data_IF_995521029417
#
_entry.id   IF_995521029417
#
_cell.length_a   1.000
_cell.length_b   1.000
_cell.length_c   1.000
_cell.angle_alpha   90.00
_cell.angle_beta   90.00
_cell.angle_gamma   90.00
#
_symmetry.space_group_name_H-M   'P 1'
#
loop_
_entity.id
_entity.type
_entity.pdbx_description
1 polymer ?
#
# COMPACT_ATOMS: atom_id res chain seq x y z
N UNK A 1 52.70 2.47 31.21
CA UNK A 1 53.31 1.23 30.89
C UNK A 1 52.85 0.95 32.82
N UNK A 2 51.59 -0.24 32.74
CA UNK A 2 51.57 -0.77 33.75
C UNK A 2 50.16 -2.18 33.63
N UNK A 3 51.39 -3.62 33.01
CA UNK A 3 49.87 -4.65 33.40
C UNK A 3 49.64 -5.41 34.91
N UNK A 4 48.63 -5.68 35.17
CA UNK A 4 48.21 -6.79 35.68
C UNK A 4 46.74 -7.88 35.64
N UNK A 5 46.80 -8.33 36.01
CA UNK A 5 46.69 -9.84 35.88
C UNK A 5 46.18 -10.69 35.92
N UNK A 6 45.83 -11.89 35.68
CA UNK A 6 44.98 -13.10 35.53
C UNK A 6 44.21 -13.52 36.83
N UNK A 7 43.00 -14.23 36.47
CA UNK A 7 42.44 -15.26 37.11
C UNK A 7 41.40 -15.89 36.91
N UNK A 8 41.33 -17.04 36.75
CA UNK A 8 40.92 -18.34 37.38
C UNK A 8 39.56 -18.34 37.63
N UNK A 9 39.21 -19.99 36.35
CA UNK A 9 39.25 -20.94 36.73
C UNK A 9 37.86 -21.54 37.46
N UNK A 10 37.40 -22.93 37.28
CA UNK A 10 36.21 -23.94 37.61
C UNK A 10 35.16 -23.58 37.60
N UNK A 11 34.36 -24.87 38.06
CA UNK A 11 33.99 -26.20 37.18
C UNK A 11 32.63 -26.50 37.37
N UNK A 12 32.51 -27.26 37.10
CA UNK A 12 31.59 -28.72 36.91
C UNK A 12 29.87 -28.57 37.68
N UNK A 13 28.91 -29.30 36.89
CA UNK A 13 27.90 -29.44 37.46
C UNK A 13 26.71 -30.20 36.44
N UNK A 14 26.96 -31.62 36.09
CA UNK A 14 25.78 -31.88 35.00
C UNK A 14 24.62 -32.33 36.04
N UNK A 15 23.22 -32.34 35.78
CA UNK A 15 22.35 -33.22 36.48
C UNK A 15 21.39 -32.64 36.12
N UNK A 16 20.67 -34.43 35.18
CA UNK A 16 19.74 -34.56 34.67
C UNK A 16 18.45 -34.61 35.03
N UNK A 17 17.41 -34.56 34.81
CA UNK A 17 16.30 -34.45 35.13
C UNK A 17 15.04 -35.21 34.11
N UNK A 18 14.52 -35.70 33.63
CA UNK A 18 13.65 -36.18 33.25
C UNK A 18 12.12 -35.53 33.49
N UNK A 19 11.38 -35.34 32.83
CA UNK A 19 9.60 -35.26 32.69
C UNK A 19 8.78 -34.93 31.59
N UNK A 20 8.30 -36.00 31.24
CA UNK A 20 7.70 -36.17 29.97
C UNK A 20 6.15 -35.15 29.77
N UNK A 21 6.30 -33.88 28.51
CA UNK A 21 4.65 -33.48 28.11
C UNK A 21 4.14 -34.34 27.59
N UNK A 22 3.07 -34.94 27.52
CA UNK A 22 1.81 -35.25 26.84
C UNK A 22 1.81 -34.28 25.32
N UNK A 23 1.99 -35.35 24.74
CA UNK A 23 1.50 -35.13 23.15
C UNK A 23 0.36 -34.20 22.97
N UNK A 24 0.49 -32.93 22.42
CA UNK A 24 0.02 -32.27 21.99
C UNK A 24 -0.19 -32.68 19.93
N UNK A 25 -1.49 -32.63 19.63
CA UNK A 25 -1.76 -33.06 17.84
C UNK A 25 -1.43 -31.59 17.40
N UNK A 26 -0.59 -31.78 16.76
CA UNK A 26 -0.41 -30.47 16.04
C UNK A 26 -1.72 -30.78 14.98
N UNK A 27 -2.28 -30.31 15.15
CA UNK A 27 -3.37 -30.19 13.76
C UNK A 27 -2.97 -29.54 12.70
N UNK A 28 -2.26 -30.07 11.46
CA UNK A 28 -1.67 -29.45 10.31
C UNK A 28 -2.91 -28.30 10.14
N UNK A 29 -2.78 -27.42 10.03
CA UNK A 29 -3.84 -26.50 9.09
C UNK A 29 -3.03 -26.44 7.76
N UNK A 30 -3.28 -27.62 7.27
CA UNK A 30 -3.52 -26.92 5.92
C UNK A 30 -4.09 -25.75 5.54
N UNK A 31 -2.68 -24.64 5.14
CA UNK A 31 -3.12 -23.50 4.57
C UNK A 31 -3.39 -23.78 3.54
N UNK A 32 -5.24 -23.97 3.15
CA UNK A 32 -4.99 -23.76 1.59
C UNK A 32 -4.82 -22.44 1.00
N UNK A 33 -3.28 -22.80 0.21
CA UNK A 33 -2.61 -21.67 -0.52
C UNK A 33 -3.96 -21.11 -1.21
N UNK A 34 -4.02 -20.08 -0.77
CA UNK A 34 -5.13 -19.14 -1.49
C UNK A 34 -4.63 -18.77 -3.51
N UNK A 35 -5.61 -19.56 -4.02
CA UNK A 35 -5.31 -19.58 -5.35
C UNK A 35 -4.79 -17.78 -5.64
N UNK A 36 -3.36 -17.95 -6.63
CA UNK A 36 -3.59 -16.94 -6.77
C UNK A 36 -4.90 -16.07 -7.78
N UNK A 37 -5.18 -14.93 -7.19
CA UNK A 37 -6.83 -14.37 -7.70
C UNK A 37 -6.67 -14.13 -9.60
N UNK A 38 -7.34 -14.16 -10.09
CA UNK A 38 -7.01 -14.64 -11.45
C UNK A 38 -7.26 -13.46 -11.89
N UNK A 39 -7.38 -11.86 -11.45
CA UNK A 39 -7.66 -10.63 -11.42
C UNK A 39 -8.88 -10.05 -12.73
N UNK A 40 -9.60 -11.07 -12.16
CA UNK A 40 -11.40 -10.47 -12.80
C UNK A 40 -11.72 -9.41 -12.12
N UNK A 41 -11.53 -8.53 -12.23
CA UNK A 41 -12.77 -7.09 -11.66
C UNK A 41 -13.95 -7.42 -11.66
N UNK A 42 -14.08 -7.95 -10.68
CA UNK A 42 -15.58 -8.13 -10.68
C UNK A 42 -15.71 -6.69 -10.00
N UNK A 43 -16.78 -5.87 -10.92
CA UNK A 43 -17.69 -4.85 -10.66
C UNK A 43 -18.18 -4.89 -9.37
N UNK A 44 -17.43 -4.78 -7.84
CA UNK A 44 -18.20 -4.40 -6.08
C UNK A 44 -17.77 -2.97 -6.13
N UNK A 45 -19.17 -2.76 -6.64
CA UNK A 45 -20.06 -1.41 -6.89
C UNK A 45 -20.03 -1.41 -5.04
N UNK A 46 -20.21 0.09 -4.76
CA UNK A 46 -19.85 0.20 -3.02
C UNK A 46 -19.10 -0.17 -2.17
N UNK A 47 -17.77 0.28 -2.08
CA UNK A 47 -16.81 0.67 -0.96
C UNK A 47 -17.92 0.84 0.16
N UNK A 48 -17.40 0.43 1.21
CA UNK A 48 -18.45 0.24 2.90
C UNK A 48 -17.43 0.55 4.40
N UNK A 49 -17.95 0.49 5.30
CA UNK A 49 -17.47 0.36 6.35
C UNK A 49 -16.13 -0.36 6.44
N UNK A 50 -16.68 -1.29 5.83
CA UNK A 50 -16.16 -2.92 5.99
C UNK A 50 -14.84 -2.61 5.05
N UNK A 51 -15.02 -2.38 3.99
CA UNK A 51 -14.35 -2.13 2.33
C UNK A 51 -13.98 -0.58 2.27
N UNK A 52 -12.37 -0.47 2.75
CA UNK A 52 -11.99 1.00 2.24
C UNK A 52 -12.01 1.48 0.45
N UNK A 53 -12.96 2.43 0.57
CA UNK A 53 -12.67 3.15 -0.87
C UNK A 53 -11.09 3.89 -1.44
N UNK A 54 -11.04 3.78 -2.67
CA UNK A 54 -9.80 4.39 -3.31
C UNK A 54 -9.64 5.59 -3.00
N UNK A 55 -8.55 6.20 -2.44
CA UNK A 55 -8.21 7.60 -1.72
C UNK A 55 -6.79 7.50 -2.17
N UNK A 56 -6.73 9.36 -2.27
CA UNK A 56 -5.93 10.10 -2.56
C UNK A 56 -5.20 11.09 -1.56
N UNK A 57 -3.76 10.48 -1.28
CA UNK A 57 -3.74 11.57 0.16
C UNK A 57 -2.42 12.63 -0.92
N UNK A 58 -2.81 13.68 -0.57
CA UNK A 58 -1.56 14.76 -1.72
C UNK A 58 -0.51 15.33 -0.11
N UNK A 59 0.54 14.57 -0.16
CA UNK A 59 1.53 15.24 0.82
C UNK A 59 2.95 15.76 -0.28
N UNK A 60 2.29 16.21 -1.40
CA UNK A 60 3.51 17.30 -2.23
C UNK A 60 2.56 18.38 -1.95
N UNK A 61 3.55 19.41 -2.82
CA UNK A 61 3.74 20.77 -2.73
C UNK A 61 2.56 21.49 -3.81
N UNK A 62 2.21 20.57 -4.69
CA UNK A 62 1.34 21.14 -5.84
C UNK A 62 0.10 20.25 -5.58
N UNK A 63 -0.98 20.79 -5.90
CA UNK A 63 -2.82 20.40 -6.16
C UNK A 63 -2.51 19.23 -7.10
N UNK A 64 -3.24 17.89 -6.80
CA UNK A 64 -3.64 16.88 -7.72
C UNK A 64 -5.25 16.91 -8.28
N UNK A 65 -5.05 16.44 -9.29
CA UNK A 65 -6.62 16.12 -9.75
C UNK A 65 -6.70 14.66 -9.91
N UNK A 66 -8.20 14.03 -9.00
CA UNK A 66 -8.14 13.17 -9.09
C UNK A 66 -9.62 12.67 -9.78
N UNK A 67 -10.14 11.58 -10.44
CA UNK A 67 -11.68 11.36 -10.94
C UNK A 67 -12.06 10.27 -9.77
N UNK A 68 -13.54 10.66 -9.39
CA UNK A 68 -14.67 9.66 -8.88
C UNK A 68 -15.73 8.35 -9.85
N UNK A 69 -14.99 8.73 -11.00
CA UNK A 69 -15.72 7.85 -11.78
C UNK A 69 -15.01 7.65 -12.83
N UNK A 70 -14.22 6.21 -12.76
CA UNK A 70 -13.41 6.06 -14.03
C UNK A 70 -14.41 4.94 -15.05
N UNK A 71 -14.62 5.48 -16.54
CA UNK A 71 -15.85 5.17 -17.54
C UNK A 71 -15.10 4.06 -18.43
N UNK A 72 -13.83 3.93 -18.07
CA UNK A 72 -12.96 3.10 -19.54
C UNK A 72 -12.65 1.46 -18.62
N UNK A 73 -12.51 0.11 -19.46
CA UNK A 73 -11.49 -0.59 -19.03
C UNK A 73 -10.17 -0.64 -19.06
N UNK A 74 -9.98 0.60 -19.77
CA UNK A 74 -7.79 0.57 -19.49
C UNK A 74 -7.74 1.08 -17.93
N UNK A 75 -6.56 0.48 -17.55
CA UNK A 75 -5.79 1.06 -16.39
C UNK A 75 -5.59 2.41 -16.32
N UNK A 76 -4.94 3.18 -17.55
CA UNK A 76 -4.10 4.28 -17.90
C UNK A 76 -4.89 5.30 -19.36
N UNK A 77 -5.17 6.03 -19.07
CA UNK A 77 -5.30 7.57 -20.26
C UNK A 77 -4.43 8.26 -20.51
N UNK A 78 -4.71 8.72 -21.93
CA UNK A 78 -3.69 9.98 -21.89
C UNK A 78 -4.51 11.13 -21.46
N UNK A 79 -4.04 12.69 -21.09
CA UNK A 79 -4.52 14.03 -20.97
C UNK A 79 -5.64 14.14 -22.06
N UNK A 80 -6.58 14.43 -21.66
CA UNK A 80 -7.88 15.11 -22.46
C UNK A 80 -8.98 13.40 -22.83
N UNK A 81 -8.30 12.54 -22.31
CA UNK A 81 -9.39 11.42 -22.27
C UNK A 81 -10.66 11.56 -22.23
N UNK A 82 -11.46 10.83 -22.25
CA UNK A 82 -13.09 10.88 -21.96
C UNK A 82 -13.24 10.19 -20.63
N UNK A 83 -12.27 8.92 -20.13
CA UNK A 83 -12.35 8.12 -19.24
C UNK A 83 -12.18 8.87 -17.43
N UNK A 84 -11.44 9.36 -17.20
CA UNK A 84 -12.01 10.63 -15.54
C UNK A 84 -13.04 10.84 -15.93
N UNK A 85 -13.97 11.29 -15.13
CA UNK A 85 -15.19 11.56 -14.67
C UNK A 85 -15.50 12.15 -12.96
N UNK A 86 -15.93 13.25 -12.60
CA UNK A 86 -16.77 13.69 -11.54
C UNK A 86 -15.36 14.29 -11.16
N UNK A 87 -14.55 14.69 -12.13
CA UNK A 87 -12.55 15.00 -11.46
C UNK A 87 -12.89 16.23 -10.14
N UNK A 88 -12.06 16.08 -9.42
CA UNK A 88 -12.00 16.90 -8.14
C UNK A 88 -10.59 17.49 -7.93
N UNK A 89 -10.66 18.23 -7.14
CA UNK A 89 -9.22 18.91 -6.74
C UNK A 89 -9.00 18.28 -5.24
N UNK A 90 -7.51 17.77 -5.18
CA UNK A 90 -6.61 17.73 -3.93
C UNK A 90 -5.65 18.56 -4.06
N UNK A 91 -6.08 19.45 -2.73
CA UNK A 91 -4.69 20.71 -2.32
C UNK A 91 -3.83 20.13 -1.74
N UNK A 92 -2.54 20.82 -1.63
CA UNK A 92 -1.09 20.33 -0.62
C UNK A 92 -1.66 20.27 0.77
N UNK A 93 -1.41 18.77 1.53
CA UNK A 93 -1.63 18.86 2.17
C UNK A 93 -3.27 17.85 2.30
N UNK A 94 -4.14 17.96 1.98
CA UNK A 94 -5.61 17.33 1.74
C UNK A 94 -5.41 15.60 0.96
N UNK A 95 -6.25 15.30 1.37
CA UNK A 95 -7.14 13.86 1.22
C UNK A 95 -8.02 14.18 0.75
N UNK A 96 -8.97 12.76 -0.46
CA UNK A 96 -9.87 12.62 -1.47
C UNK A 96 -10.09 11.27 -1.40
N UNK A 97 -11.46 10.78 -0.66
CA UNK A 97 -11.35 9.36 -1.15
C UNK A 97 -11.64 8.60 0.29
N UNK A 98 -11.78 7.36 0.53
CA UNK A 98 -11.73 6.72 1.47
C UNK A 98 -13.33 6.52 1.92
N UNK A 99 -13.44 5.72 3.16
CA UNK A 99 -15.20 5.54 3.14
C UNK A 99 -16.28 5.54 2.45
N UNK A 100 -17.01 6.20 2.52
CA UNK A 100 -18.25 6.57 1.20
C UNK A 100 -17.72 7.26 -0.30
N UNK A 101 -16.42 8.05 -0.29
CA UNK A 101 -15.87 8.35 -1.52
C UNK A 101 -14.99 7.50 -2.03
N UNK A 102 -15.18 7.38 -3.42
CA UNK A 102 -14.16 7.04 -4.42
C UNK A 102 -13.64 7.20 -4.84
N UNK A 103 -12.19 7.38 -4.87
CA UNK A 103 -11.34 7.76 -6.38
C UNK A 103 -10.96 6.73 -6.98
N UNK A 104 -11.25 6.96 -8.39
CA UNK A 104 -11.03 5.40 -9.35
C UNK A 104 -9.15 5.88 -9.87
N UNK A 105 -9.20 7.51 -9.74
CA UNK A 105 -7.59 7.64 -10.59
C UNK A 105 -7.28 8.94 -10.34
N UNK A 106 -5.96 9.47 -10.55
CA UNK A 106 -5.31 10.54 -10.46
C UNK A 106 -4.62 10.91 -11.49
N UNK A 107 -4.43 12.73 -12.07
CA UNK A 107 -3.75 12.53 -13.20
C UNK A 107 -2.57 13.18 -12.73
N UNK A 108 -1.54 13.38 -14.06
CA UNK A 108 0.05 13.99 -13.53
C UNK A 108 -0.06 14.59 -15.08
N UNK A 109 0.38 16.20 -14.84
CA UNK A 109 -0.23 17.03 -15.47
C UNK A 109 1.29 16.66 -16.75
N UNK A 110 0.80 17.35 -17.92
CA UNK A 110 2.07 17.32 -19.37
C UNK A 110 2.89 17.81 -18.21
N UNK A 111 4.78 17.73 -18.57
CA UNK A 111 5.67 17.93 -18.14
C UNK A 111 6.01 18.28 -16.85
N UNK A 112 4.64 17.47 -15.79
CA UNK A 112 5.36 16.77 -14.52
C UNK A 112 5.36 15.46 -14.70
N UNK A 113 6.22 15.18 -13.19
CA UNK A 113 6.49 13.45 -13.13
C UNK A 113 5.63 13.49 -11.35
N UNK A 114 5.04 12.70 -11.25
CA UNK A 114 4.37 12.43 -9.56
C UNK A 114 5.15 11.16 -9.20
N UNK A 115 5.51 11.17 -7.62
CA UNK A 115 6.39 10.51 -6.77
C UNK A 115 5.21 10.10 -5.71
N UNK A 116 4.76 8.67 -6.24
CA UNK A 116 3.99 8.37 -4.61
C UNK A 116 3.95 6.69 -4.60
N UNK A 117 3.65 6.40 -3.22
CA UNK A 117 3.32 5.18 -2.61
C UNK A 117 1.85 5.09 -2.28
N UNK A 118 1.36 3.22 -2.98
CA UNK A 118 0.57 2.53 -2.81
C UNK A 118 0.75 2.17 -1.64
N UNK A 119 0.21 2.84 -0.49
CA UNK A 119 0.02 2.09 1.03
C UNK A 119 1.28 2.63 1.71
N UNK A 120 0.70 2.78 3.13
CA UNK A 120 1.72 3.23 3.76
C UNK A 120 3.53 2.49 3.82
N UNK A 121 3.80 1.22 3.09
CA UNK A 121 4.88 0.36 3.27
C UNK A 121 5.42 0.27 2.04
N UNK A 122 5.11 0.72 1.02
CA UNK A 122 5.28 0.34 0.12
C UNK A 122 5.76 1.26 -0.97
N UNK A 123 7.30 0.78 -1.58
CA UNK A 123 8.53 2.03 -1.90
C UNK A 123 7.74 2.93 -2.85
N UNK A 124 8.24 4.04 -3.44
CA UNK A 124 7.70 4.98 -4.08
C UNK A 124 8.19 4.70 -5.63
N UNK A 125 6.83 5.03 -6.04
CA UNK A 125 6.28 4.97 -7.92
C UNK A 125 6.66 6.47 -7.96
N UNK A 126 7.25 6.21 -9.54
CA UNK A 126 7.01 7.75 -10.25
C UNK A 126 6.42 7.38 -11.28
N UNK A 127 5.42 8.17 -11.81
CA UNK A 127 4.90 8.16 -13.34
C UNK A 127 5.08 9.86 -14.04
N UNK A 128 5.26 9.80 -15.39
CA UNK A 128 4.76 11.05 -15.86
C UNK A 128 3.06 11.02 -16.45
N UNK A 129 3.24 11.93 -17.58
CA UNK A 129 1.71 13.12 -18.01
C UNK A 129 0.80 11.67 -18.29
N UNK A 130 -0.51 11.78 -17.74
CA UNK A 130 -1.23 10.71 -17.80
C UNK A 130 -2.57 10.82 -16.80
N UNK A 131 -3.08 10.01 -16.49
CA UNK A 131 -4.31 9.72 -15.88
C UNK A 131 -4.20 7.98 -15.49
N UNK A 132 -4.11 7.79 -14.37
CA UNK A 132 -3.62 6.40 -13.61
C UNK A 132 -4.78 5.85 -12.79
N UNK A 133 -5.30 5.09 -13.14
CA UNK A 133 -6.19 4.39 -12.38
C UNK A 133 -5.77 3.27 -11.68
N UNK A 134 -6.50 2.84 -9.95
CA UNK A 134 -6.07 2.38 -9.12
C UNK A 134 -7.24 1.87 -8.72
N UNK A 135 -7.04 0.66 -7.68
CA UNK A 135 -8.44 -0.14 -7.37
C UNK A 135 -8.76 0.09 -6.05
N UNK A 136 -10.03 0.12 -6.24
CA UNK A 136 -10.67 0.92 -5.07
C UNK A 136 -10.72 0.96 -3.72
N UNK A 137 -9.54 0.05 -3.56
CA UNK A 137 -9.59 -0.89 -1.76
C UNK A 137 -7.85 0.42 -1.70
N UNK A 138 -7.33 1.10 -2.29
CA UNK A 138 -5.80 1.80 -2.18
C UNK A 138 -5.89 2.59 -2.00
N UNK A 139 -4.70 3.60 -0.76
CA UNK A 139 -4.36 4.66 -1.09
C UNK A 139 -3.14 5.30 -1.42
N UNK A 140 -3.37 6.02 -2.38
CA UNK A 140 -2.25 6.61 -3.02
C UNK A 140 -1.50 8.17 -2.49
N UNK A 141 -0.08 8.23 -1.97
CA UNK A 141 0.38 9.12 -1.21
C UNK A 141 0.84 9.35 -2.20
N UNK A 142 0.23 11.00 -3.00
CA UNK A 142 1.71 11.63 -3.48
C UNK A 142 2.78 12.34 -2.67
N UNK A 143 4.09 12.23 -2.70
CA UNK A 143 5.34 12.45 -1.54
C UNK A 143 5.36 13.77 -2.47
N UNK A 144 5.69 13.66 -3.86
CA UNK A 144 6.76 14.63 -4.69
C UNK A 144 6.17 15.12 -5.67
N UNK A 145 6.55 16.40 -5.87
CA UNK A 145 6.04 16.56 -7.68
C UNK A 145 7.13 17.29 -7.85
N UNK A 146 7.67 17.05 -10.08
CA UNK A 146 8.45 17.83 -10.56
C UNK A 146 7.98 18.15 -11.43
N UNK A 147 8.21 19.59 -12.35
CA UNK A 147 7.56 19.91 -13.42
C UNK A 147 8.54 21.04 -13.20
#
# INVERSE_FOLDING_TARGET
MRKYTFGMLAATGALAVSAGLTGAATASNAFSAASPDDGRVGILGGCSWAWPCGEVQNDSGRSVRVSLNWTCDAKTAPLGSSCPKKIKTVKPGAHKGGGDVDVDAFEVPKGCRYHFKVGALDPEESRTAGWYKFNNSLTITITRTSC
#
